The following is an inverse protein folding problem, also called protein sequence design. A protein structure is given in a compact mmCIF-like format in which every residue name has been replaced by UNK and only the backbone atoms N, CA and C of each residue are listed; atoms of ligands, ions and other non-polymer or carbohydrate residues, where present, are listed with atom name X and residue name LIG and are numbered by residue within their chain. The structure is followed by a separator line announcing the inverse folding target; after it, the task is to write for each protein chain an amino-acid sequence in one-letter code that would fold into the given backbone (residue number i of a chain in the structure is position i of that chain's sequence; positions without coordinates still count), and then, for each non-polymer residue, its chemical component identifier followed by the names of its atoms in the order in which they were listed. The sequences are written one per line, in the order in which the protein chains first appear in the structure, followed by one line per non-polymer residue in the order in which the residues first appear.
data_IF_136230819365
#
_entry.id   IF_136230819365
#
_cell.length_a   1.000
_cell.length_b   1.000
_cell.length_c   1.000
_cell.angle_alpha   90.00
_cell.angle_beta   90.00
_cell.angle_gamma   90.00
#
_symmetry.space_group_name_H-M   'P 1'
#
loop_
_entity.id
_entity.type
_entity.pdbx_description
1 polymer ?
#
# COMPACT_ATOMS: atom_id res chain seq x y z
N UNK A 1 -11.90 5.22 8.32
CA UNK A 1 -11.85 3.88 9.78
C UNK A 1 -11.56 2.81 9.19
N UNK A 2 -12.24 2.30 8.61
CA UNK A 2 -13.05 1.10 7.82
C UNK A 2 -11.61 0.13 7.06
N UNK A 3 -11.44 1.26 6.55
CA UNK A 3 -10.36 0.87 5.19
C UNK A 3 -8.70 0.52 5.90
N UNK A 4 -8.59 1.38 7.10
CA UNK A 4 -7.46 1.48 7.58
C UNK A 4 -7.38 0.33 8.44
N UNK A 5 -8.82 0.02 9.36
CA UNK A 5 -8.97 -1.15 10.21
C UNK A 5 -8.61 -2.33 9.23
N UNK A 6 -9.12 -2.64 8.17
CA UNK A 6 -8.66 -3.48 7.23
C UNK A 6 -6.82 -3.81 7.01
N UNK A 7 -6.72 -2.75 6.90
CA UNK A 7 -5.48 -2.55 6.71
C UNK A 7 -4.26 -2.81 8.14
N UNK A 8 -4.71 -2.69 9.20
CA UNK A 8 -4.24 -3.34 10.46
C UNK A 8 -4.24 -4.51 10.99
N UNK A 9 -5.22 -5.42 9.70
CA UNK A 9 -4.96 -6.89 10.41
C UNK A 9 -4.06 -7.55 9.20
N UNK A 10 -3.37 -6.92 8.66
CA UNK A 10 -2.39 -7.62 7.30
C UNK A 10 -1.05 -7.12 7.65
N UNK A 11 -0.64 -6.70 9.08
CA UNK A 11 0.12 -5.64 9.83
C UNK A 11 1.31 -6.59 9.53
N UNK A 12 2.42 -6.80 8.78
CA UNK A 12 3.66 -7.91 8.77
C UNK A 12 3.42 -8.96 8.27
N UNK A 13 2.66 -9.41 7.65
CA UNK A 13 1.88 -10.76 6.82
C UNK A 13 2.70 -11.08 5.67
N UNK A 14 3.36 -9.60 5.21
CA UNK A 14 3.99 -9.93 3.68
C UNK A 14 3.21 -10.19 2.96
N UNK A 15 3.60 -11.25 1.55
CA UNK A 15 3.23 -12.35 0.74
C UNK A 15 1.48 -12.73 1.55
N UNK A 16 1.25 -13.28 2.29
CA UNK A 16 0.31 -13.28 2.88
C UNK A 16 -1.12 -12.54 3.17
N UNK A 17 -0.63 -11.14 2.56
CA UNK A 17 -1.41 -9.61 2.72
C UNK A 17 -1.78 -9.87 1.10
N UNK A 18 -1.17 -10.46 0.15
CA UNK A 18 -1.31 -10.27 -1.26
C UNK A 18 -2.75 -10.27 -1.67
N UNK A 19 -3.43 -11.23 -1.64
CA UNK A 19 -4.87 -11.88 -1.82
C UNK A 19 -5.62 -10.55 -1.47
N UNK A 20 -5.94 -10.13 -0.63
CA UNK A 20 -6.55 -8.59 0.36
C UNK A 20 -6.18 -7.82 -0.49
N UNK A 21 -4.26 -7.34 -0.73
CA UNK A 21 -3.93 -6.25 -1.49
C UNK A 21 -4.85 -5.80 -3.00
N UNK A 22 -4.91 -7.14 -3.13
CA UNK A 22 -5.41 -7.50 -5.06
C UNK A 22 -6.34 -6.79 -4.75
N UNK A 23 -7.80 -7.51 -4.18
CA UNK A 23 -8.84 -7.36 -3.96
C UNK A 23 -9.21 -5.75 -3.83
N UNK A 24 -8.38 -5.05 -2.63
CA UNK A 24 -8.76 -3.49 -2.51
C UNK A 24 -8.29 -2.78 -3.41
N UNK A 25 -6.92 -2.86 -4.37
CA UNK A 25 -6.45 -1.89 -5.11
C UNK A 25 -7.03 -2.09 -6.78
N UNK A 26 -8.20 -3.06 -6.64
CA UNK A 26 -8.88 -2.91 -7.90
C UNK A 26 -10.29 -2.79 -8.08
N UNK A 27 -10.62 -1.98 -6.58
CA UNK A 27 -11.88 -2.13 -6.33
C UNK A 27 -12.25 -0.51 -6.95
N UNK A 28 -13.49 -0.17 -7.60
CA UNK A 28 -13.85 1.30 -8.52
C UNK A 28 -14.12 2.36 -7.48
N UNK A 29 -14.04 1.99 -5.88
CA UNK A 29 -13.93 3.04 -4.75
C UNK A 29 -12.99 3.23 -4.82
N UNK A 30 -12.46 4.74 -4.39
CA UNK A 30 -11.19 5.16 -3.89
C UNK A 30 -11.02 5.16 -2.26
N UNK A 31 -11.94 5.23 -2.07
CA UNK A 31 -11.82 4.62 -0.34
C UNK A 31 -10.88 2.80 -0.02
N UNK A 32 -11.43 2.43 -0.72
CA UNK A 32 -10.75 1.23 -0.40
C UNK A 32 -9.48 0.90 -1.54
N UNK A 33 -9.73 1.51 -2.21
CA UNK A 33 -8.13 1.73 -2.84
C UNK A 33 -7.00 1.99 -2.30
N UNK A 34 -7.43 3.50 -1.61
CA UNK A 34 -6.61 4.10 -0.60
C UNK A 34 -6.38 3.51 0.45
N UNK A 35 -7.29 2.15 1.06
CA UNK A 35 -7.17 1.65 2.22
C UNK A 35 -5.80 0.06 1.61
N UNK A 36 -6.60 -0.54 0.30
CA UNK A 36 -5.13 -1.75 -0.19
C UNK A 36 -3.72 -0.71 0.12
N UNK A 37 -3.17 0.49 -0.49
CA UNK A 37 -2.14 1.42 -0.18
C UNK A 37 -1.58 1.22 1.14
N UNK A 38 -2.39 1.29 2.16
CA UNK A 38 -2.29 1.21 3.55
C UNK A 38 -1.95 -0.49 4.05
N UNK A 39 -2.52 -1.10 3.67
CA UNK A 39 -2.52 -2.53 3.67
C UNK A 39 -0.79 -2.90 2.74
N UNK A 40 -0.58 -2.51 1.72
CA UNK A 40 0.29 -2.67 0.81
C UNK A 40 1.56 -2.18 1.90
N UNK A 41 1.42 -0.95 2.38
CA UNK A 41 2.45 -0.30 3.16
C UNK A 41 2.76 -1.01 4.80
N UNK A 42 1.74 -1.34 5.52
CA UNK A 42 1.86 -1.95 6.69
C UNK A 42 2.31 -3.68 6.25
N UNK A 43 1.63 -4.40 5.68
CA UNK A 43 2.40 -5.70 5.51
C UNK A 43 3.81 -5.85 5.34
N UNK A 44 4.24 -4.98 4.00
CA UNK A 44 5.29 -4.82 4.04
C UNK A 44 6.59 -3.84 4.74
N UNK A 45 6.34 -3.05 6.30
CA UNK A 45 6.64 -2.06 6.33
C UNK A 45 8.35 -2.76 6.68
N UNK A 46 9.48 -1.68 6.00
CA UNK A 46 10.57 -1.81 6.46
C UNK A 46 11.14 -3.14 5.51
N UNK A 47 10.57 -4.01 4.76
CA UNK A 47 11.23 -4.79 4.30
C UNK A 47 11.86 -4.26 2.58
N UNK A 48 11.55 -3.34 1.81
CA UNK A 48 12.59 -2.91 1.28
C UNK A 48 12.02 -3.77 -0.41
N UNK A 49 10.96 -4.46 -0.34
CA UNK A 49 10.54 -5.20 -1.35
C UNK A 49 9.93 -4.58 -2.49
N UNK A 50 11.02 -4.86 -3.36
CA UNK A 50 10.66 -4.41 -4.66
C UNK A 50 9.62 -4.73 -5.59
N UNK A 51 8.65 -5.46 -5.05
CA UNK A 51 7.68 -5.56 -5.24
C UNK A 51 6.34 -4.95 -5.13
N UNK A 52 6.67 -4.24 -4.05
CA UNK A 52 5.26 -3.30 -3.29
C UNK A 52 6.04 -1.99 -3.39
N UNK A 53 7.12 -1.70 -3.47
CA UNK A 53 7.76 -0.47 -4.10
C UNK A 53 6.84 -0.22 -5.96
N UNK A 54 7.24 -1.11 -6.67
CA UNK A 54 7.04 -0.91 -7.87
C UNK A 54 5.43 -0.83 -7.50
N UNK A 55 4.40 -1.47 -7.13
CA UNK A 55 3.16 -1.78 -7.23
C UNK A 55 2.92 0.09 -6.76
N UNK A 56 3.58 0.49 -5.66
CA UNK A 56 3.15 1.69 -4.54
C UNK A 56 3.41 2.74 -6.22
N UNK A 57 4.85 2.60 -6.57
CA UNK A 57 4.94 3.69 -7.83
C UNK A 57 4.02 3.63 -8.79
N UNK A 58 3.21 2.78 -9.45
CA UNK A 58 2.43 2.78 -9.94
C UNK A 58 1.26 3.88 -9.79
N UNK A 59 0.79 3.06 -8.77
CA UNK A 59 -0.41 3.51 -7.95
C UNK A 59 -0.24 4.91 -7.90
N UNK A 60 1.20 5.91 -7.62
CA UNK A 60 1.30 7.02 -7.41
C UNK A 60 1.44 7.91 -8.60
N UNK A 61 1.31 7.05 -9.80
CA UNK A 61 1.19 7.89 -11.21
C UNK A 61 0.26 7.75 -11.81
N UNK A 62 -0.55 6.72 -11.83
CA UNK A 62 -1.56 5.80 -12.47
C UNK A 62 -3.17 6.26 -12.17
N UNK A 63 -3.06 6.28 -10.76
CA UNK A 63 -4.40 6.25 -9.62
C UNK A 63 -4.87 7.84 -10.46
N UNK A 64 -6.41 7.82 -10.72
CA UNK A 64 -7.09 8.58 -10.54
C UNK A 64 -7.16 9.51 -9.35
N UNK A 65 -7.42 9.04 -8.18
CA UNK A 65 -7.79 9.58 -6.71
C UNK A 65 -6.53 10.07 -6.43
N UNK A 66 -6.34 11.90 -6.24
CA UNK A 66 -5.65 12.25 -5.55
C UNK A 66 -5.24 11.87 -4.14
N UNK A 67 -5.86 11.36 -4.00
CA UNK A 67 -6.18 10.42 -1.98
C UNK A 67 -5.07 9.44 -2.09
N UNK A 68 -5.48 8.38 -3.32
CA UNK A 68 -4.52 7.59 -3.58
C UNK A 68 -3.43 7.31 -3.80
N UNK A 69 -3.40 8.74 -5.01
CA UNK A 69 -1.88 9.12 -5.36
C UNK A 69 -0.84 9.69 -4.12
N UNK A 70 -1.61 10.49 -3.29
CA UNK A 70 -0.87 10.58 -2.27
C UNK A 70 -0.57 9.78 -1.26
N UNK A 71 -1.46 8.89 -1.04
CA UNK A 71 -1.64 7.96 0.15
C UNK A 71 -0.25 6.89 -0.41
N UNK A 72 -0.03 6.69 -1.63
CA UNK A 72 1.27 5.56 -2.35
C UNK A 72 2.15 6.49 -2.29
N UNK A 73 2.64 7.74 -2.33
CA UNK A 73 3.68 8.26 -1.89
C UNK A 73 4.34 8.02 -0.25
N UNK A 74 3.56 8.38 0.72
CA UNK A 74 3.62 8.47 1.66
C UNK A 74 3.60 6.73 2.11
N UNK A 75 3.41 6.01 1.69
CA UNK A 75 3.59 4.29 2.06
C UNK A 75 4.51 4.08 1.42
N UNK A 76 5.63 5.01 0.25
CA UNK A 76 6.98 3.94 0.24
C UNK A 76 8.00 4.48 1.30
N UNK A 77 8.11 5.33 2.06
CA UNK A 77 8.09 5.65 3.52
C UNK A 77 7.93 4.31 4.23
N UNK A 78 6.71 4.05 4.51
CA UNK A 78 6.80 2.27 5.37
C UNK A 78 7.44 1.72 5.15
N UNK A 79 7.57 1.31 3.69
CA UNK A 79 8.12 0.20 2.93
C UNK A 79 10.09 0.45 3.54
N UNK A 80 10.30 2.05 2.79
CA UNK A 80 11.62 1.89 2.60
C UNK A 80 12.61 2.47 3.95
N UNK A 81 11.47 2.52 5.08
CA UNK A 81 12.63 3.44 6.56
C UNK A 81 13.51 2.55 6.47
N UNK A 82 13.67 1.33 6.47
CA UNK A 82 14.89 0.54 7.18
C UNK A 82 16.23 0.94 6.24
N UNK A 83 15.65 1.17 4.78
CA UNK A 83 16.84 1.38 3.67
C UNK A 83 16.63 3.20 3.49
N UNK A 84 16.75 3.93 3.95
CA UNK A 84 16.74 5.63 3.63
C UNK A 84 17.70 6.08 2.92
N UNK A 85 18.50 5.58 1.71
CA UNK A 85 19.53 6.02 0.72
C UNK A 85 18.92 5.40 -0.69
N UNK A 86 18.04 4.43 -1.14
CA UNK A 86 16.93 3.99 -2.09
C UNK A 86 16.30 5.56 -2.43
#
# INVERSE_FOLDING_TARGET
GLALGIALTVYGREEGADPLIEQLTRDQDPILRYGGMYALALAYRGTANNKAIRQLLHFAVSDVSDDVRRTAVLALGFVLYSEPEQ
#
